data_IF_462039836586
#
_entry.id   IF_462039836586
#
_cell.length_a   1.000
_cell.length_b   1.000
_cell.length_c   1.000
_cell.angle_alpha   90.00
_cell.angle_beta   90.00
_cell.angle_gamma   90.00
#
_symmetry.space_group_name_H-M   'P 1'
#
loop_
_entity.id
_entity.type
_entity.pdbx_description
1 polymer ?
#
# COMPACT_ATOMS: atom_id res chain seq x y z
N UNK A 1 -21.01 -7.27 20.51
CA UNK A 1 -20.92 -8.27 19.57
C UNK A 1 -22.54 -9.53 20.37
N UNK A 2 -23.26 -10.57 19.43
CA UNK A 2 -23.83 -11.01 20.29
C UNK A 2 -22.73 -12.38 21.11
N UNK A 3 -23.41 -12.62 22.00
CA UNK A 3 -23.27 -13.74 23.03
C UNK A 3 -22.22 -15.02 22.32
N UNK A 4 -23.62 -15.35 21.40
CA UNK A 4 -23.07 -16.50 20.41
C UNK A 4 -21.92 -16.87 19.58
N UNK A 5 -21.54 -15.74 19.52
CA UNK A 5 -20.30 -15.03 18.32
C UNK A 5 -18.88 -15.14 19.64
N UNK A 6 -19.10 -14.71 20.57
CA UNK A 6 -18.53 -14.26 21.53
C UNK A 6 -17.84 -16.14 22.04
N UNK A 7 -18.87 -16.99 22.14
CA UNK A 7 -18.33 -18.48 22.98
C UNK A 7 -17.87 -19.11 21.50
N UNK A 8 -17.80 -19.17 20.23
CA UNK A 8 -17.35 -19.49 19.49
C UNK A 8 -15.89 -19.06 19.30
N UNK A 9 -16.16 -17.77 18.90
CA UNK A 9 -14.59 -17.06 18.84
C UNK A 9 -13.47 -17.51 20.15
N UNK A 10 -14.04 -17.93 21.50
CA UNK A 10 -13.57 -18.12 22.83
C UNK A 10 -13.43 -19.58 22.69
N UNK A 11 -14.10 -20.39 21.71
CA UNK A 11 -13.82 -21.86 21.23
C UNK A 11 -12.69 -22.20 20.86
N UNK A 12 -12.82 -21.22 19.80
CA UNK A 12 -11.94 -21.02 18.43
C UNK A 12 -10.70 -21.08 18.89
N UNK A 13 -10.20 -19.94 19.57
CA UNK A 13 -8.91 -19.49 20.28
C UNK A 13 -8.27 -20.57 21.11
N UNK A 14 -9.00 -21.44 21.87
CA UNK A 14 -9.01 -22.62 22.80
C UNK A 14 -8.25 -23.79 22.01
N UNK A 15 -9.23 -24.06 20.89
CA UNK A 15 -8.73 -25.13 20.33
C UNK A 15 -7.58 -25.07 19.57
N UNK A 16 -7.44 -23.89 18.84
CA UNK A 16 -6.37 -23.13 17.94
C UNK A 16 -5.27 -23.16 18.51
N UNK A 17 -5.46 -22.81 19.63
CA UNK A 17 -4.23 -22.22 20.26
C UNK A 17 -2.50 -23.05 20.59
N UNK A 18 -3.06 -24.14 19.91
CA UNK A 18 -1.43 -24.95 20.21
C UNK A 18 -0.50 -24.46 18.89
N UNK A 19 -1.67 -24.08 17.69
CA UNK A 19 -1.11 -24.27 16.09
C UNK A 19 -1.22 -23.07 15.71
N UNK A 20 -1.24 -21.86 16.28
CA UNK A 20 -1.31 -20.33 16.28
C UNK A 20 -0.35 -20.00 15.77
N UNK A 21 1.05 -20.42 16.51
CA UNK A 21 2.02 -19.43 16.20
C UNK A 21 2.65 -20.07 14.60
N UNK A 22 2.93 -18.95 14.35
CA UNK A 22 3.27 -18.89 12.37
C UNK A 22 4.98 -18.14 12.70
N UNK A 23 5.42 -18.80 11.99
CA UNK A 23 7.19 -18.06 11.86
C UNK A 23 7.30 -17.82 10.51
N UNK A 24 6.95 -16.45 10.25
CA UNK A 24 6.99 -15.33 9.43
C UNK A 24 8.21 -15.58 9.22
N UNK A 25 9.00 -15.54 7.98
CA UNK A 25 10.12 -15.45 7.73
C UNK A 25 10.76 -13.92 8.25
N UNK A 26 11.68 -13.76 9.14
CA UNK A 26 12.39 -12.52 9.26
C UNK A 26 11.42 -11.88 10.38
N UNK A 27 10.72 -12.36 10.81
CA UNK A 27 9.89 -12.02 12.15
C UNK A 27 9.93 -12.58 13.53
N UNK A 28 9.66 -12.17 14.41
CA UNK A 28 9.74 -13.14 16.09
C UNK A 28 8.69 -13.77 16.24
N UNK A 29 7.98 -14.56 14.76
CA UNK A 29 6.76 -15.11 14.93
C UNK A 29 5.44 -14.37 15.34
N UNK A 30 4.45 -14.82 14.95
CA UNK A 30 3.12 -14.48 14.62
C UNK A 30 2.28 -15.38 15.32
N UNK A 31 1.04 -15.40 16.02
CA UNK A 31 -0.21 -15.74 16.35
C UNK A 31 -0.80 -15.71 15.15
N UNK A 32 -2.00 -16.67 14.71
CA UNK A 32 -3.03 -16.32 14.34
C UNK A 32 -4.54 -16.34 15.39
N UNK A 33 -4.98 -15.31 15.06
CA UNK A 33 -6.12 -15.05 16.16
C UNK A 33 -7.55 -14.98 15.22
N UNK A 34 -8.19 -15.34 15.56
CA UNK A 34 -9.64 -16.22 15.19
C UNK A 34 -10.49 -14.52 16.02
N UNK A 35 -11.15 -13.98 13.99
CA UNK A 35 -11.94 -12.75 14.75
C UNK A 35 -13.40 -12.46 14.09
N UNK A 36 -14.23 -12.02 14.67
CA UNK A 36 -15.65 -12.05 13.93
C UNK A 36 -15.40 -10.92 13.31
N UNK A 37 -16.03 -10.53 11.90
CA UNK A 37 -16.05 -9.58 11.00
C UNK A 37 -17.49 -8.69 10.94
N UNK A 38 -17.63 -7.92 11.67
CA UNK A 38 -18.90 -7.40 12.02
C UNK A 38 -19.28 -6.74 10.62
N UNK A 39 -20.19 -6.92 9.51
CA UNK A 39 -19.93 -6.01 8.12
C UNK A 39 -21.00 -4.99 8.69
N UNK A 40 -21.81 -4.89 9.54
CA UNK A 40 -22.50 -3.60 9.94
C UNK A 40 -21.79 -2.23 10.40
N UNK A 41 -20.60 -2.40 10.94
CA UNK A 41 -19.70 -1.83 11.79
C UNK A 41 -18.99 -1.45 10.57
N UNK A 42 -18.15 -2.84 9.75
CA UNK A 42 -17.01 -2.07 9.34
C UNK A 42 -16.86 -2.09 7.78
N UNK A 43 -18.22 -3.04 7.16
CA UNK A 43 -18.79 -2.91 5.49
C UNK A 43 -17.95 -4.38 5.59
N UNK A 44 -18.69 -4.63 3.81
CA UNK A 44 -17.85 -5.65 3.34
C UNK A 44 -16.63 -6.00 3.99
N UNK A 45 -16.31 -7.25 4.09
CA UNK A 45 -15.08 -7.88 4.48
C UNK A 45 -14.33 -8.08 3.10
N UNK A 46 -13.08 -6.81 3.13
CA UNK A 46 -12.04 -6.59 2.37
C UNK A 46 -10.93 -5.98 2.60
N UNK A 47 -9.60 -6.31 1.98
CA UNK A 47 -8.52 -6.26 2.61
C UNK A 47 -8.11 -4.56 2.79
N UNK A 48 -8.53 -3.43 2.45
CA UNK A 48 -8.96 -2.49 2.75
C UNK A 48 -9.50 -2.19 3.56
N UNK A 49 -10.75 -2.89 4.25
CA UNK A 49 -11.71 -2.05 5.45
C UNK A 49 -10.94 -3.15 6.54
N UNK A 50 -10.32 -4.24 6.48
CA UNK A 50 -9.48 -4.97 7.46
C UNK A 50 -8.68 -3.61 7.57
N UNK A 51 -7.48 -3.75 6.95
CA UNK A 51 -6.57 -2.62 7.24
C UNK A 51 -6.63 -1.72 8.07
N UNK A 52 -8.29 -0.44 7.49
CA UNK A 52 -8.41 0.70 8.34
C UNK A 52 -9.41 -0.19 9.92
N UNK A 53 -9.69 -1.18 10.16
CA UNK A 53 -10.33 -1.69 11.19
C UNK A 53 -8.92 -1.98 12.00
N UNK A 54 -8.23 -2.38 11.85
CA UNK A 54 -6.84 -2.39 12.47
C UNK A 54 -6.13 -0.87 12.60
N UNK A 55 -6.31 -0.29 11.93
CA UNK A 55 -5.27 1.10 11.78
C UNK A 55 -4.29 1.25 11.21
N UNK A 56 -3.81 0.18 10.57
CA UNK A 56 -2.71 -0.03 9.55
C UNK A 56 -3.31 0.58 8.42
N UNK A 57 -4.53 1.03 7.72
CA UNK A 57 -4.44 1.99 6.83
C UNK A 57 -5.73 3.49 7.58
N UNK A 58 -4.95 4.61 6.99
CA UNK A 58 -5.62 5.84 7.75
C UNK A 58 -6.29 7.19 6.46
N UNK A 59 -7.93 6.87 6.21
CA UNK A 59 -7.92 7.47 5.21
C UNK A 59 -7.60 9.04 4.97
N UNK A 60 -7.61 9.60 3.96
CA UNK A 60 -7.25 10.72 3.53
C UNK A 60 -7.56 11.38 2.68
N UNK A 61 -7.30 12.75 2.24
CA UNK A 61 -8.17 12.89 0.62
C UNK A 61 -6.75 12.94 -0.66
N UNK A 62 -7.10 12.51 -1.61
CA UNK A 62 -6.29 12.06 -2.67
C UNK A 62 -5.32 13.31 -2.88
N UNK A 63 -5.61 14.59 -3.22
CA UNK A 63 -5.06 16.31 -3.34
C UNK A 63 -3.83 15.66 -2.55
N UNK A 64 -4.11 15.85 -0.71
CA UNK A 64 -3.52 15.84 0.08
C UNK A 64 -1.82 13.93 -0.15
N UNK A 65 -2.47 13.03 -0.24
CA UNK A 65 -1.56 12.24 -1.06
C UNK A 65 -0.74 12.80 -1.87
N UNK A 66 -1.24 13.32 -3.42
CA UNK A 66 -0.55 13.79 -4.56
C UNK A 66 0.69 14.96 -3.97
N UNK A 67 0.64 16.18 -3.05
CA UNK A 67 1.14 17.01 -2.00
C UNK A 67 2.13 16.25 -1.39
N UNK A 68 1.92 15.38 -1.18
CA UNK A 68 2.89 14.43 -0.54
C UNK A 68 4.34 13.70 -1.34
N UNK A 69 3.43 13.24 -2.27
CA UNK A 69 4.01 12.75 -2.95
C UNK A 69 4.97 13.84 -4.13
N UNK A 70 4.60 15.27 -4.42
CA UNK A 70 5.05 16.21 -5.27
C UNK A 70 6.21 17.28 -4.52
N UNK A 71 6.08 16.91 -2.91
CA UNK A 71 6.95 17.15 -1.92
C UNK A 71 8.03 16.35 -1.75
N UNK A 72 8.30 15.09 -2.10
CA UNK A 72 8.77 14.10 -2.07
C UNK A 72 9.11 13.80 -0.12
N UNK A 73 8.00 13.95 1.14
CA UNK A 73 7.92 13.78 2.05
C UNK A 73 8.68 12.60 2.75
N UNK A 74 8.48 11.30 2.02
CA UNK A 74 9.34 10.35 2.69
C UNK A 74 10.62 10.32 2.00
N UNK A 75 11.09 10.25 0.79
CA UNK A 75 12.35 10.29 0.34
C UNK A 75 13.13 11.43 1.09
N UNK A 76 12.84 12.78 1.43
CA UNK A 76 13.28 13.83 2.58
C UNK A 76 13.55 13.15 4.02
N UNK A 77 13.21 11.68 4.64
CA UNK A 77 13.39 11.50 5.93
C UNK A 77 14.84 10.41 6.02
N UNK A 78 15.43 10.08 4.71
CA UNK A 78 16.63 9.69 4.54
C UNK A 78 17.99 10.80 4.35
N UNK A 79 18.99 10.16 5.02
CA UNK A 79 19.86 11.43 5.21
C UNK A 79 20.85 11.79 4.54
N UNK A 80 20.95 10.88 3.42
CA UNK A 80 21.48 10.89 1.96
C UNK A 80 20.86 11.44 0.77
N UNK A 81 19.18 11.63 0.87
CA UNK A 81 18.54 12.15 -0.06
C UNK A 81 18.61 13.55 -0.61
N UNK A 82 18.85 13.49 -1.55
CA UNK A 82 19.96 15.02 -2.34
C UNK A 82 19.27 14.97 -3.91
N UNK A 83 18.41 15.52 -3.92
CA UNK A 83 17.85 15.95 -5.75
C UNK A 83 17.85 17.22 -6.08
N UNK A 84 18.08 17.17 -7.11
CA UNK A 84 18.65 18.87 -7.68
C UNK A 84 16.84 19.45 -7.82
N UNK A 85 17.12 20.93 -7.82
CA UNK A 85 15.41 21.54 -8.22
C UNK A 85 15.39 21.16 -9.36
N UNK A 86 15.77 21.07 -10.13
CA UNK A 86 15.06 20.29 -11.91
C UNK A 86 14.62 19.17 -11.95
N UNK A 87 15.50 18.48 -11.43
CA UNK A 87 14.69 16.97 -10.64
C UNK A 87 13.53 17.24 -10.12
N UNK A 88 13.51 17.85 -8.70
CA UNK A 88 12.39 17.76 -7.79
C UNK A 88 11.03 18.93 -8.55
N UNK A 89 11.36 19.55 -9.59
CA UNK A 89 10.13 20.09 -10.48
C UNK A 89 9.80 19.25 -11.55
N UNK A 90 10.60 18.19 -12.13
CA UNK A 90 10.18 17.42 -13.06
C UNK A 90 9.17 16.17 -12.33
N UNK A 91 9.50 15.28 -11.42
CA UNK A 91 9.00 14.51 -10.50
C UNK A 91 7.75 15.26 -10.46
N UNK A 92 7.15 16.47 -9.75
CA UNK A 92 6.15 17.09 -9.07
C UNK A 92 5.20 16.88 -10.53
N UNK A 93 5.61 17.65 -11.76
CA UNK A 93 5.30 17.56 -12.77
C UNK A 93 4.69 16.11 -13.52
N UNK A 94 5.10 15.09 -13.17
CA UNK A 94 5.09 13.72 -13.65
C UNK A 94 4.16 13.35 -12.36
N UNK A 95 4.33 13.67 -11.79
CA UNK A 95 2.88 13.35 -10.32
C UNK A 95 2.10 13.92 -10.36
N UNK A 96 2.01 15.40 -11.62
CA UNK A 96 0.76 16.08 -11.51
C UNK A 96 0.08 15.51 -12.25
N UNK A 97 0.91 15.10 -13.49
CA UNK A 97 0.31 14.13 -14.59
C UNK A 97 -0.14 13.04 -14.23
N UNK A 98 0.60 11.87 -13.79
CA UNK A 98 -0.17 10.94 -13.53
C UNK A 98 -1.59 11.20 -12.58
N UNK A 99 -1.76 12.22 -11.38
CA UNK A 99 -2.76 12.70 -10.70
C UNK A 99 -4.09 12.65 -11.71
N UNK A 100 -3.59 13.96 -12.56
CA UNK A 100 -4.67 14.19 -13.37
C UNK A 100 -5.08 12.83 -14.30
N UNK A 101 -4.36 11.87 -14.43
CA UNK A 101 -4.59 10.71 -15.76
C UNK A 101 -5.85 9.74 -14.66
N UNK A 102 -5.12 9.70 -13.43
CA UNK A 102 -5.96 8.73 -12.38
C UNK A 102 -7.33 9.55 -12.41
N UNK A 103 -7.41 10.63 -12.10
CA UNK A 103 -9.12 11.61 -11.95
C UNK A 103 -9.77 11.57 -13.34
N UNK A 104 -9.28 11.15 -14.28
CA UNK A 104 -9.79 11.30 -15.68
C UNK A 104 -10.76 9.81 -15.89
N UNK A 105 -9.92 8.96 -15.16
CA UNK A 105 -10.35 7.74 -15.85
C UNK A 105 -10.78 6.86 -14.30
N UNK A 106 -10.93 6.90 -13.35
CA UNK A 106 -11.19 6.34 -12.06
C UNK A 106 -12.10 6.72 -11.53
N UNK A 107 -12.75 5.76 -10.96
CA UNK A 107 -14.42 6.25 -10.26
C UNK A 107 -14.22 5.68 -9.02
N UNK A 108 -14.98 5.96 -7.58
CA UNK A 108 -14.67 6.10 -6.42
C UNK A 108 -12.96 5.87 -5.92
N UNK A 109 -12.22 7.33 -6.29
CA UNK A 109 -11.45 7.59 -6.08
C UNK A 109 -10.93 7.88 -4.68
N UNK A 110 -10.02 7.07 -3.62
CA UNK A 110 -9.91 7.20 -2.10
C UNK A 110 -8.45 7.15 -1.93
N UNK A 111 -7.94 7.64 -0.74
CA UNK A 111 -6.55 7.78 -0.71
C UNK A 111 -6.43 7.08 0.87
N UNK A 112 -5.15 6.62 0.93
CA UNK A 112 -4.78 6.20 2.20
C UNK A 112 -3.74 6.63 2.36
N UNK A 113 -3.46 6.65 3.68
CA UNK A 113 -2.01 7.37 4.77
C UNK A 113 -2.09 5.70 5.19
N UNK A 114 -0.58 4.79 4.71
CA UNK A 114 0.23 3.89 5.38
C UNK A 114 0.68 4.17 6.71
N UNK A 115 0.09 3.52 7.84
CA UNK A 115 0.95 4.05 9.04
C UNK A 115 2.15 3.27 9.08
N UNK A 116 3.28 3.88 9.23
CA UNK A 116 4.76 3.07 9.13
C UNK A 116 5.74 3.27 10.98
N UNK A 117 5.76 2.48 11.54
CA UNK A 117 6.52 3.27 12.85
C UNK A 117 8.05 2.59 12.00
N UNK A 118 9.03 3.32 12.25
CA UNK A 118 9.92 3.03 12.18
C UNK A 118 10.95 2.39 13.92
N UNK A 119 11.62 2.29 13.79
CA UNK A 119 12.13 0.87 15.23
C UNK A 119 13.31 2.83 15.88
N UNK A 120 13.23 2.42 17.71
CA UNK A 120 13.83 3.27 18.33
C UNK A 120 13.25 4.88 18.22
N UNK A 121 13.42 5.63 16.97
CA UNK A 121 13.26 7.03 16.92
C UNK A 121 11.49 7.79 17.20
N UNK A 122 11.02 6.59 17.23
CA UNK A 122 9.32 7.14 17.12
C UNK A 122 8.73 7.47 16.06
N UNK A 123 9.36 8.43 14.95
CA UNK A 123 8.91 8.61 13.91
C UNK A 123 7.54 7.71 13.23
N UNK A 124 6.77 8.41 12.56
CA UNK A 124 5.97 7.53 11.97
C UNK A 124 5.76 8.14 10.53
N UNK A 125 6.02 8.06 9.46
CA UNK A 125 5.92 7.58 8.35
C UNK A 125 4.61 7.24 7.77
N UNK A 126 4.14 8.32 6.60
CA UNK A 126 2.38 8.16 5.89
C UNK A 126 2.51 8.46 4.61
N UNK A 127 3.17 6.96 3.84
CA UNK A 127 3.03 7.58 2.39
C UNK A 127 1.89 6.90 2.04
N UNK A 128 1.11 8.16 0.97
CA UNK A 128 -0.10 7.75 0.47
C UNK A 128 -0.23 6.52 -0.66
N UNK A 129 -1.13 5.48 -0.65
CA UNK A 129 -1.83 5.05 -1.74
C UNK A 129 -2.98 5.91 -2.23
N UNK A 130 -3.24 5.62 -3.65
CA UNK A 130 -4.59 6.36 -4.29
C UNK A 130 -4.89 4.95 -4.63
N UNK A 131 -5.86 4.00 -4.30
CA UNK A 131 -7.05 3.54 -5.33
C UNK A 131 -7.85 4.30 -6.35
N UNK A 132 -8.46 3.31 -7.06
CA UNK A 132 -9.63 3.76 -7.99
C UNK A 132 -10.52 2.67 -8.95
N UNK A 133 -11.73 2.85 -8.98
CA UNK A 133 -12.37 2.03 -9.71
C UNK A 133 -12.36 2.19 -11.33
N UNK A 134 -11.96 1.39 -11.96
CA UNK A 134 -11.78 1.60 -13.39
C UNK A 134 -13.43 1.61 -14.24
N UNK A 135 -14.07 2.49 -15.56
CA UNK A 135 -14.96 1.82 -16.14
C UNK A 135 -15.22 0.10 -16.35
N UNK A 136 -14.30 -0.73 -15.91
CA UNK A 136 -14.55 -1.89 -16.32
C UNK A 136 -14.79 -2.64 -15.15
N UNK A 137 -14.72 -1.50 -13.83
CA UNK A 137 -14.72 -2.81 -12.85
C UNK A 137 -13.96 -2.65 -12.19
N UNK A 138 -12.61 -3.19 -12.56
CA UNK A 138 -11.33 -3.51 -12.17
C UNK A 138 -10.63 -1.98 -11.06
N UNK A 139 -9.77 -2.24 -9.84
CA UNK A 139 -9.63 -1.69 -8.98
C UNK A 139 -8.16 -1.33 -9.40
N UNK A 140 -8.01 -0.55 -9.51
CA UNK A 140 -6.09 0.15 -9.97
C UNK A 140 -5.58 0.95 -8.63
N UNK A 141 -4.44 0.49 -7.91
CA UNK A 141 -4.03 1.12 -6.48
C UNK A 141 -2.43 1.98 -7.23
N UNK A 142 -2.24 2.68 -6.81
CA UNK A 142 -1.09 3.49 -7.19
C UNK A 142 -0.20 4.09 -5.68
N UNK A 143 1.07 3.64 -5.89
CA UNK A 143 1.70 3.73 -4.72
C UNK A 143 3.07 4.46 -4.61
N UNK A 144 4.21 4.66 -3.72
CA UNK A 144 5.26 5.17 -3.77
C UNK A 144 5.91 3.02 -3.47
N UNK A 145 7.06 3.10 -3.95
CA UNK A 145 7.92 2.51 -3.38
C UNK A 145 8.23 2.55 -2.56
N UNK A 146 8.11 2.10 -1.45
CA UNK A 146 8.49 2.44 -0.05
C UNK A 146 9.65 1.32 0.73
N UNK A 147 11.01 2.06 0.74
CA UNK A 147 11.95 1.18 1.11
C UNK A 147 12.34 0.55 2.60
N UNK A 148 12.26 -0.41 3.31
CA UNK A 148 12.22 -0.49 4.51
C UNK A 148 12.97 -1.80 4.92
N UNK A 149 14.21 -1.38 5.58
CA UNK A 149 14.98 -2.27 5.66
C UNK A 149 14.37 -3.69 6.41
N UNK A 150 14.31 -4.73 5.70
CA UNK A 150 14.16 -6.00 6.34
C UNK A 150 15.27 -7.11 6.36
N UNK A 151 14.93 -7.83 7.05
CA UNK A 151 15.60 -9.34 6.70
C UNK A 151 15.01 -10.38 6.07
N UNK A 152 14.06 -9.91 5.76
CA UNK A 152 13.55 -10.92 4.47
C UNK A 152 14.55 -11.14 3.39
N UNK A 153 15.20 -11.82 3.13
CA UNK A 153 15.67 -12.28 2.32
C UNK A 153 15.01 -11.78 0.46
N UNK A 154 15.89 -10.70 -0.31
CA UNK A 154 15.48 -10.55 -1.56
C UNK A 154 14.91 -11.60 -2.78
N UNK A 155 15.32 -13.06 -2.50
CA UNK A 155 14.72 -14.09 -2.82
C UNK A 155 13.09 -14.17 -2.88
N UNK A 156 12.86 -13.79 -1.13
CA UNK A 156 11.15 -14.19 -0.67
C UNK A 156 10.48 -13.08 -1.40
N UNK A 157 11.10 -11.87 -1.70
CA UNK A 157 10.38 -10.59 -1.99
C UNK A 157 11.02 -10.16 -3.19
N UNK A 158 9.75 -10.98 -4.49
CA UNK A 158 10.00 -10.43 -5.57
C UNK A 158 9.27 -9.82 -6.36
N UNK A 159 9.95 -9.05 -6.75
CA UNK A 159 9.62 -7.61 -8.17
C UNK A 159 9.58 -8.18 -9.05
N UNK A 160 8.50 -8.44 -9.61
CA UNK A 160 8.63 -8.27 -11.45
C UNK A 160 9.11 -6.96 -12.17
N UNK A 161 10.45 -6.98 -12.78
CA UNK A 161 10.47 -5.83 -13.23
C UNK A 161 9.57 -5.36 -13.98
N UNK A 162 8.62 -5.41 -14.56
CA UNK A 162 7.26 -5.30 -15.23
C UNK A 162 6.40 -6.37 -14.90
N UNK A 163 4.97 -5.16 -14.94
CA UNK A 163 4.03 -6.31 -14.37
C UNK A 163 3.71 -7.04 -15.98
N UNK A 164 3.99 -8.51 -15.91
CA UNK A 164 3.51 -9.25 -16.75
C UNK A 164 2.10 -9.51 -15.78
N UNK A 165 1.31 -8.65 -16.83
CA UNK A 165 -0.32 -8.83 -16.92
C UNK A 165 -0.78 -10.24 -17.25
N UNK A 166 -0.46 -10.88 -16.00
CA UNK A 166 -0.78 -12.88 -16.42
C UNK A 166 -1.65 -13.15 -17.12
N UNK A 167 -1.68 -13.35 -18.33
CA UNK A 167 -2.88 -14.11 -19.34
C UNK A 167 -3.96 -14.29 -18.31
N UNK A 168 -4.05 -14.77 -17.47
CA UNK A 168 -5.31 -15.68 -16.89
C UNK A 168 -6.24 -14.32 -16.07
N UNK A 169 -5.41 -13.30 -16.09
CA UNK A 169 -6.46 -12.21 -15.30
C UNK A 169 -7.00 -11.19 -16.72
N UNK A 170 -8.24 -11.80 -16.77
CA UNK A 170 -8.88 -11.16 -17.62
C UNK A 170 -9.28 -9.56 -17.00
N UNK A 171 -8.33 -8.88 -17.49
CA UNK A 171 -8.79 -6.90 -17.23
C UNK A 171 -9.66 -6.15 -18.68
N UNK A 172 -10.12 -5.42 -18.19
CA UNK A 172 -10.98 -5.02 -19.41
C UNK A 172 -10.05 -4.26 -19.97
N UNK A 173 -10.53 -3.33 -21.47
CA UNK A 173 -9.45 -3.13 -22.21
C UNK A 173 -9.00 -1.36 -22.01
N UNK A 174 -10.52 -0.73 -21.01
CA UNK A 174 -9.96 0.49 -20.26
C UNK A 174 -8.95 0.41 -19.26
N UNK A 175 -9.11 -0.70 -18.19
CA UNK A 175 -8.20 -1.06 -17.12
C UNK A 175 -6.51 -1.44 -17.66
N UNK A 176 -6.44 -2.14 -19.38
CA UNK A 176 -5.47 -2.45 -19.62
C UNK A 176 -4.54 -1.27 -20.16
N UNK A 177 -5.22 -0.38 -20.86
CA UNK A 177 -5.23 0.95 -21.27
C UNK A 177 -3.94 2.06 -19.96
N UNK A 178 -4.95 2.25 -19.12
CA UNK A 178 -4.87 2.70 -17.87
C UNK A 178 -3.66 2.60 -17.02
N UNK A 179 -3.27 1.13 -17.37
CA UNK A 179 -2.01 0.23 -16.87
C UNK A 179 -0.97 1.08 -17.92
N UNK A 180 -1.06 0.66 -18.76
CA UNK A 180 0.12 1.03 -19.59
C UNK A 180 0.37 2.77 -19.70
N UNK A 181 -0.78 3.51 -19.50
CA UNK A 181 -0.27 5.12 -19.45
C UNK A 181 0.44 5.48 -17.76
N UNK A 182 -0.05 4.50 -16.97
CA UNK A 182 0.53 4.87 -15.83
C UNK A 182 2.36 4.12 -15.48
N UNK A 183 2.49 3.03 -16.38
CA UNK A 183 3.89 2.33 -16.85
C UNK A 183 4.59 3.21 -17.37
N UNK A 184 4.07 3.83 -18.26
CA UNK A 184 5.16 4.90 -19.02
C UNK A 184 5.68 5.69 -18.35
N UNK A 185 4.47 7.13 -17.94
CA UNK A 185 4.88 7.92 -16.83
C UNK A 185 6.02 7.91 -16.06
N UNK A 186 5.43 6.45 -14.86
CA UNK A 186 6.20 6.10 -13.74
C UNK A 186 7.84 5.27 -14.21
N UNK A 187 7.69 4.96 -15.62
CA UNK A 187 9.14 4.44 -16.20
C UNK A 187 10.21 5.52 -16.34
N UNK A 188 9.35 7.23 -16.56
CA UNK A 188 10.20 8.26 -16.46
C UNK A 188 10.63 8.96 -15.25
N UNK A 189 9.42 8.49 -14.48
CA UNK A 189 10.33 8.59 -12.73
C UNK A 189 11.60 7.84 -12.43
N UNK A 190 13.00 8.31 -12.41
CA UNK A 190 14.13 7.94 -12.13
C UNK A 190 14.18 7.84 -11.04
N UNK A 191 15.19 6.03 -10.45
CA UNK A 191 14.64 5.49 -9.39
C UNK A 191 15.67 6.52 -8.33
N UNK A 192 15.25 6.60 -6.96
CA UNK A 192 16.30 7.06 -6.33
C UNK A 192 16.92 5.82 -5.71
N UNK A 193 18.32 6.11 -5.05
CA UNK A 193 19.29 5.18 -4.53
C UNK A 193 19.32 5.97 -3.33
N UNK A 194 18.78 5.29 -2.22
CA UNK A 194 19.31 5.46 -0.62
C UNK A 194 20.36 4.20 -0.17
N UNK A 195 21.53 4.78 0.49
CA UNK A 195 22.26 3.94 1.36
C UNK A 195 21.27 3.20 2.24
N UNK A 196 21.27 2.28 2.67
CA UNK A 196 20.89 1.74 3.49
C UNK A 196 21.24 2.10 5.03
N UNK A 197 20.93 2.67 6.10
CA UNK A 197 21.44 2.24 7.10
C UNK A 197 22.54 1.20 7.48
N UNK A 198 23.74 1.44 7.77
CA UNK A 198 24.67 0.99 8.03
C UNK A 198 24.39 -0.40 9.45
#
# INVERSE_FOLDING_TARGET
>A
MQPEIEKILGTLEILTQPFLRCNLPCHHGGNFVPFAWDVSEWGKFNICNLCRSNGWLQITDPDATVKQWQNMEYPRHFPDFNVSLEQQNFWRNKIEFLFQLLQNNLTKLESFLLIFKFDSHGGIYLPGIIIGETKDGDWIGVSHTIYKETEILPEIIYRSEQIEIDSRILMGKNTLYLIAKIQAITSELSTIHFSGDR
#
